data_IF_485915723646
#
_entry.id   IF_485915723646
#
_cell.length_a   1.000
_cell.length_b   1.000
_cell.length_c   1.000
_cell.angle_alpha   90.00
_cell.angle_beta   90.00
_cell.angle_gamma   90.00
#
_symmetry.space_group_name_H-M   'P 1'
#
loop_
_entity.id
_entity.type
_entity.pdbx_description
1 polymer ?
#
# COMPACT_ATOMS: atom_id res chain seq x y z
N UNK A 1 -7.78 3.98 6.44
CA UNK A 1 -7.52 2.57 6.31
C UNK A 1 -8.38 1.56 6.90
N UNK A 2 -9.38 1.16 6.77
CA UNK A 2 -10.07 0.27 7.31
C UNK A 2 -9.89 -0.81 8.07
N UNK A 3 -8.41 -1.18 7.96
CA UNK A 3 -7.69 -2.35 8.58
C UNK A 3 -6.05 -1.90 9.59
N UNK A 4 -5.60 -0.95 9.02
CA UNK A 4 -4.50 -0.20 9.80
C UNK A 4 -4.73 0.58 11.24
N UNK A 5 -5.44 1.42 10.50
CA UNK A 5 -5.80 2.44 11.81
C UNK A 5 -6.29 1.80 12.84
N UNK A 6 -7.51 0.97 12.82
CA UNK A 6 -7.90 0.66 14.16
C UNK A 6 -6.93 -0.78 14.30
N UNK A 7 -6.13 -1.35 13.90
CA UNK A 7 -4.95 -1.74 14.08
C UNK A 7 -3.62 -0.98 14.96
N UNK A 8 -4.08 -0.18 15.13
CA UNK A 8 -2.98 0.71 15.33
C UNK A 8 -3.36 1.80 16.51
N UNK A 9 -4.54 2.46 16.32
CA UNK A 9 -4.91 3.42 17.50
C UNK A 9 -6.01 2.24 17.79
N UNK A 10 -6.42 2.54 19.31
CA UNK A 10 -7.60 1.20 20.00
C UNK A 10 -8.55 3.06 20.03
N UNK A 11 -8.77 3.84 19.36
CA UNK A 11 -9.81 5.34 19.52
C UNK A 11 -10.14 5.01 18.35
N UNK A 12 -9.59 4.42 17.30
CA UNK A 12 -10.21 4.48 15.79
C UNK A 12 -11.86 4.65 15.87
N UNK A 13 -12.87 5.29 15.26
CA UNK A 13 -14.33 5.06 15.72
C UNK A 13 -14.84 4.09 14.81
N UNK A 14 -14.35 3.36 14.13
CA UNK A 14 -15.15 2.11 13.59
C UNK A 14 -13.94 0.81 13.81
N UNK A 15 -14.16 -0.80 13.96
CA UNK A 15 -13.13 -1.41 13.92
C UNK A 15 -13.40 -2.33 12.17
N UNK A 16 -12.68 -2.84 12.26
CA UNK A 16 -12.40 -4.06 11.16
C UNK A 16 -13.77 -4.82 11.01
N UNK A 17 -14.36 -4.94 11.81
CA UNK A 17 -15.45 -5.93 12.03
C UNK A 17 -16.68 -5.33 11.63
N UNK A 18 -16.82 -3.82 11.66
CA UNK A 18 -17.51 -2.90 11.52
C UNK A 18 -17.23 -2.86 9.91
N UNK A 19 -17.06 -3.70 8.86
CA UNK A 19 -17.06 -3.75 7.41
C UNK A 19 -17.88 -4.50 7.00
N UNK A 20 -19.01 -4.87 5.92
CA UNK A 20 -18.95 -5.80 5.23
C UNK A 20 -18.25 -6.47 3.98
N UNK A 21 -17.37 -7.01 3.89
CA UNK A 21 -16.45 -6.94 2.92
C UNK A 21 -17.49 -7.95 1.53
N UNK A 22 -17.26 -7.22 0.62
CA UNK A 22 -18.12 -7.86 -0.83
C UNK A 22 -17.26 -8.73 -1.49
N UNK A 23 -16.32 -8.13 -1.68
CA UNK A 23 -14.83 -8.81 -2.68
C UNK A 23 -13.73 -7.90 -2.21
N UNK A 24 -12.89 -9.11 -2.76
CA UNK A 24 -11.56 -8.18 -3.27
C UNK A 24 -11.43 -7.75 -4.42
N UNK A 25 -11.14 -6.86 -5.11
CA UNK A 25 -10.83 -6.30 -6.37
C UNK A 25 -9.39 -6.78 -6.44
N UNK A 26 -8.95 -5.23 -6.45
CA UNK A 26 -7.32 -5.34 -6.70
C UNK A 26 -6.80 -5.29 -5.24
N UNK A 27 -5.15 -6.09 -5.89
CA UNK A 27 -4.32 -6.32 -5.01
C UNK A 27 -3.29 -4.94 -5.11
N UNK A 28 -3.37 -3.82 -4.76
CA UNK A 28 -2.53 -3.02 -5.39
C UNK A 28 -0.70 -3.22 -4.52
N UNK A 29 0.02 -3.17 -5.46
CA UNK A 29 1.23 -3.85 -5.09
C UNK A 29 2.36 -2.53 -4.57
N UNK A 30 2.85 -3.48 -3.28
CA UNK A 30 3.30 -1.88 -3.06
C UNK A 30 5.15 -1.70 -3.45
N UNK A 31 5.53 -0.60 -3.83
CA UNK A 31 6.72 -0.54 -4.38
C UNK A 31 7.04 0.69 -3.76
N UNK A 32 8.70 0.31 -3.30
CA UNK A 32 9.75 1.29 -3.19
C UNK A 32 10.56 2.03 -3.79
N UNK A 33 10.37 3.00 -4.26
CA UNK A 33 11.40 3.86 -5.47
C UNK A 33 11.47 5.11 -4.93
N UNK A 34 12.92 5.42 -6.02
CA UNK A 34 13.96 6.75 -5.57
C UNK A 34 14.11 7.48 -6.60
N UNK A 35 14.35 8.47 -7.07
CA UNK A 35 14.38 9.02 -8.24
C UNK A 35 15.74 8.70 -8.96
N UNK A 36 15.25 8.64 -10.84
CA UNK A 36 15.97 8.19 -11.46
C UNK A 36 17.54 7.85 -11.83
N UNK A 37 17.99 9.45 -11.16
CA UNK A 37 19.72 9.96 -11.16
C UNK A 37 20.20 9.69 -9.90
N UNK A 38 19.25 9.23 -8.75
CA UNK A 38 19.60 8.75 -6.90
C UNK A 38 20.77 7.66 -7.05
N UNK A 39 21.75 7.92 -6.46
CA UNK A 39 22.99 7.08 -5.84
C UNK A 39 22.25 5.71 -5.56
N UNK A 40 21.26 5.28 -5.29
CA UNK A 40 20.80 4.33 -5.06
C UNK A 40 20.81 3.39 -6.16
N UNK A 41 21.26 2.40 -6.32
CA UNK A 41 21.34 1.30 -7.39
C UNK A 41 20.02 0.37 -7.11
N UNK A 42 20.16 -0.32 -5.53
CA UNK A 42 19.63 -1.28 -5.14
C UNK A 42 18.75 -0.55 -3.43
N UNK A 43 17.93 -1.39 -3.18
CA UNK A 43 17.35 -1.44 -1.83
C UNK A 43 18.23 -1.53 -0.92
N UNK A 44 19.35 -2.15 -0.78
CA UNK A 44 20.45 -2.43 0.36
C UNK A 44 21.24 -0.94 -0.29
N UNK A 45 21.61 -0.66 -0.77
CA UNK A 45 22.31 0.59 -1.13
C UNK A 45 21.77 2.14 -0.26
N UNK A 46 20.56 2.01 -0.55
CA UNK A 46 19.32 3.17 0.58
C UNK A 46 19.32 2.76 1.72
N UNK A 47 19.02 1.49 2.30
CA UNK A 47 19.02 1.04 3.25
C UNK A 47 20.23 1.09 4.25
N UNK A 48 21.51 0.92 3.70
CA UNK A 48 22.74 1.60 4.38
C UNK A 48 23.29 3.07 4.55
N UNK A 49 22.45 3.50 3.72
CA UNK A 49 23.10 5.23 3.70
C UNK A 49 21.89 5.52 4.35
N UNK A 50 20.47 5.27 5.05
CA UNK A 50 19.74 5.51 5.88
C UNK A 50 20.63 4.82 7.73
N UNK A 51 21.11 3.71 7.63
CA UNK A 51 21.81 3.14 8.64
C UNK A 51 23.18 4.30 9.01
N UNK A 52 24.20 4.60 8.03
CA UNK A 52 25.07 5.61 8.02
C UNK A 52 24.58 7.32 8.48
N UNK A 53 23.42 7.61 7.93
CA UNK A 53 22.54 8.59 8.58
C UNK A 53 21.22 8.44 9.20
N UNK A 54 21.07 8.34 10.00
CA UNK A 54 19.72 8.25 10.68
C UNK A 54 19.05 9.61 10.87
N UNK A 55 17.91 9.39 10.51
CA UNK A 55 17.19 11.19 10.55
C UNK A 55 17.51 12.08 9.37
N UNK A 56 18.66 11.87 8.86
CA UNK A 56 18.97 12.67 7.56
C UNK A 56 18.01 12.53 6.16
N UNK A 57 18.07 11.11 6.27
CA UNK A 57 17.10 11.00 4.69
C UNK A 57 15.36 11.38 5.00
N UNK A 58 14.79 11.72 3.94
CA UNK A 58 13.28 11.94 3.73
C UNK A 58 12.42 10.45 3.24
N UNK A 59 11.35 10.70 3.59
CA UNK A 59 10.56 9.89 2.53
C UNK A 59 9.10 10.25 2.76
N UNK A 60 8.89 10.10 1.34
CA UNK A 60 6.85 10.58 1.43
C UNK A 60 5.94 9.99 2.06
N UNK A 61 4.99 10.17 2.59
CA UNK A 61 4.17 9.51 3.48
C UNK A 61 2.81 10.19 3.44
N UNK A 62 1.36 9.65 3.33
CA UNK A 62 0.27 10.13 2.88
C UNK A 62 -0.77 9.66 4.34
N UNK A 63 -0.09 9.90 5.44
CA UNK A 63 -0.82 10.10 7.04
C UNK A 63 -0.39 8.40 7.43
N UNK A 64 -0.43 8.90 8.89
CA UNK A 64 0.05 7.91 9.68
C UNK A 64 -0.30 6.41 9.28
N UNK A 65 -1.63 6.51 9.46
CA UNK A 65 -2.53 4.98 8.98
C UNK A 65 -2.45 4.40 7.65
N UNK A 66 -1.36 4.63 7.07
CA UNK A 66 -1.22 4.06 5.64
C UNK A 66 -0.10 3.35 5.44
N UNK A 67 -0.35 2.52 4.20
CA UNK A 67 0.31 1.85 3.64
C UNK A 67 2.12 2.45 3.51
N UNK A 68 2.22 3.55 3.03
CA UNK A 68 2.80 4.56 2.74
C UNK A 68 3.89 4.78 4.35
N UNK A 69 3.12 5.20 4.98
CA UNK A 69 3.68 5.25 6.37
C UNK A 69 3.85 3.60 7.35
N UNK A 70 3.79 2.68 7.07
CA UNK A 70 4.05 1.87 8.02
C UNK A 70 5.10 1.12 6.73
N UNK A 71 4.98 0.95 5.94
CA UNK A 71 6.27 -0.07 4.98
C UNK A 71 7.16 0.46 5.07
N UNK A 72 7.99 1.57 4.96
CA UNK A 72 9.33 1.92 5.22
C UNK A 72 9.67 1.66 6.63
N UNK A 73 8.46 1.66 8.00
CA UNK A 73 8.97 1.79 9.01
C UNK A 73 9.58 -0.06 9.21
N UNK A 74 8.55 -0.92 9.10
CA UNK A 74 8.82 -2.23 8.86
C UNK A 74 9.86 -2.75 8.15
N UNK A 75 10.28 -2.29 7.20
CA UNK A 75 11.27 -2.16 6.36
C UNK A 75 12.75 -1.82 7.28
N UNK A 76 12.39 -0.75 7.86
CA UNK A 76 13.44 -0.39 8.91
C UNK A 76 13.69 -1.37 10.56
N UNK A 77 12.42 -2.00 10.93
CA UNK A 77 12.29 -3.17 12.08
C UNK A 77 13.03 -4.61 11.44
N UNK A 78 12.51 -4.81 9.93
CA UNK A 78 13.40 -6.14 9.71
C UNK A 78 14.62 -6.17 9.72
N UNK A 79 15.55 -4.74 9.39
CA UNK A 79 16.93 -4.21 9.05
C UNK A 79 17.56 -4.24 10.48
N UNK A 80 16.73 -4.05 11.74
CA UNK A 80 17.30 -3.70 13.02
C UNK A 80 17.60 -2.24 13.32
N UNK A 81 16.59 -1.78 12.28
CA UNK A 81 16.84 0.19 12.49
C UNK A 81 15.36 0.78 12.86
N UNK A 82 15.76 2.25 13.74
CA UNK A 82 14.54 2.19 14.79
C UNK A 82 13.78 3.11 13.53
N UNK A 83 12.43 3.07 14.17
CA UNK A 83 10.69 3.60 12.95
C UNK A 83 11.39 4.57 12.41
N UNK A 84 11.88 5.71 13.12
CA UNK A 84 12.37 7.24 12.60
C UNK A 84 13.88 6.85 12.57
N UNK A 85 14.04 6.13 11.75
CA UNK A 85 15.78 5.82 10.99
C UNK A 85 15.47 7.03 9.54
N UNK A 86 14.93 7.44 8.96
CA UNK A 86 14.40 8.31 7.92
C UNK A 86 13.30 8.93 8.72
N UNK A 87 13.19 9.77 8.24
CA UNK A 87 11.94 11.06 8.66
C UNK A 87 10.97 11.25 7.78
N UNK A 88 9.52 10.62 8.40
CA UNK A 88 8.35 10.89 7.33
C UNK A 88 7.32 12.32 6.94
N UNK A 89 7.96 12.55 5.57
CA UNK A 89 7.26 13.56 5.25
C UNK A 89 6.06 13.49 4.70
N UNK A 90 4.97 14.27 5.27
CA UNK A 90 3.21 14.20 5.01
C UNK A 90 2.95 14.62 3.89
N UNK A 91 2.12 14.40 3.26
CA UNK A 91 1.57 14.85 1.88
C UNK A 91 0.01 14.19 1.69
N UNK A 92 -0.88 15.03 0.83
CA UNK A 92 -2.10 14.75 0.76
C UNK A 92 -2.78 13.39 0.23
N UNK A 93 -1.41 12.95 -0.58
CA UNK A 93 -2.30 11.69 -1.44
C UNK A 93 -1.07 11.37 -2.31
N UNK A 94 -1.13 10.02 -2.93
CA UNK A 94 0.02 9.89 -3.70
C UNK A 94 0.62 10.56 -4.77
N UNK A 95 -0.42 11.21 -5.30
CA UNK A 95 0.32 12.08 -6.52
C UNK A 95 1.03 13.53 -6.01
N UNK A 96 1.03 13.54 -5.08
CA UNK A 96 1.53 14.98 -4.36
C UNK A 96 2.72 14.03 -4.25
N UNK A 97 3.05 12.92 -3.12
CA UNK A 97 4.06 12.07 -2.92
C UNK A 97 5.11 11.96 -4.11
N UNK A 98 4.20 11.24 -5.52
CA UNK A 98 5.19 10.96 -6.76
C UNK A 98 6.01 12.38 -6.79
N UNK A 99 4.89 13.73 -7.00
CA UNK A 99 5.26 14.68 -7.24
C UNK A 99 6.57 15.29 -6.21
N UNK A 100 6.93 15.25 -4.89
CA UNK A 100 7.40 15.77 -4.06
C UNK A 100 8.93 14.39 -4.45
N UNK A 101 9.03 13.15 -4.89
CA UNK A 101 10.03 12.56 -4.81
C UNK A 101 10.67 12.86 -6.16
N UNK A 102 9.91 13.11 -7.17
CA UNK A 102 10.40 13.51 -8.92
C UNK A 102 11.33 14.80 -8.86
N UNK A 103 10.73 15.46 -7.61
CA UNK A 103 11.28 16.88 -7.31
C UNK A 103 12.57 17.07 -5.70
N UNK A 104 13.09 15.97 -5.69
CA UNK A 104 13.83 15.74 -4.74
C UNK A 104 13.62 15.84 -3.61
N UNK A 105 12.02 16.35 -3.08
CA UNK A 105 12.10 16.87 -2.02
C UNK A 105 12.22 15.85 -1.03
N UNK A 106 12.03 14.36 -1.42
CA UNK A 106 12.44 13.45 -0.40
C UNK A 106 13.56 12.59 -1.35
N UNK A 107 14.25 11.31 -0.58
CA UNK A 107 15.28 10.79 -1.42
C UNK A 107 14.54 9.41 -2.02
N UNK A 108 13.45 8.78 -1.51
CA UNK A 108 12.48 7.85 -0.81
C UNK A 108 10.67 7.88 -1.50
N UNK A 109 10.25 7.01 -1.71
CA UNK A 109 8.87 6.73 -1.05
C UNK A 109 8.42 5.63 -1.46
N UNK A 110 7.51 5.03 -0.38
CA UNK A 110 7.07 3.98 -0.91
C UNK A 110 4.89 3.85 -0.99
N UNK A 111 4.84 3.42 -2.38
CA UNK A 111 3.72 3.56 -2.61
C UNK A 111 2.81 2.45 -3.63
N UNK A 112 1.64 2.41 -3.80
CA UNK A 112 1.08 1.70 -5.04
C UNK A 112 1.63 1.79 -5.89
N UNK A 113 1.55 0.51 -7.14
CA UNK A 113 2.69 0.96 -8.12
C UNK A 113 1.99 1.50 -9.25
N UNK A 114 0.19 2.16 -8.86
CA UNK A 114 -0.54 2.65 -9.92
C UNK A 114 -0.30 4.33 -10.09
N UNK A 115 0.41 4.87 -8.61
CA UNK A 115 0.46 6.27 -8.53
C UNK A 115 2.43 6.45 -9.22
N UNK A 116 2.88 5.44 -9.63
CA UNK A 116 4.33 5.42 -9.78
C UNK A 116 5.00 5.18 -10.71
N UNK A 117 4.20 4.30 -11.87
CA UNK A 117 3.87 3.51 -12.97
C UNK A 117 4.37 4.40 -14.25
N UNK A 118 3.77 5.39 -14.39
CA UNK A 118 4.40 5.99 -15.31
C UNK A 118 5.81 6.86 -14.82
N UNK A 119 6.26 7.42 -14.20
CA UNK A 119 7.45 7.82 -13.61
C UNK A 119 8.42 6.65 -13.59
N UNK A 120 8.12 5.31 -13.41
CA UNK A 120 8.41 4.27 -13.55
C UNK A 120 9.22 3.47 -14.91
N UNK A 121 7.82 3.83 -16.04
CA UNK A 121 8.15 3.70 -17.48
C UNK A 121 9.40 4.65 -17.75
N UNK A 122 9.07 5.84 -17.23
CA UNK A 122 10.29 7.11 -18.60
C UNK A 122 11.10 6.93 -17.53
N UNK A 123 11.83 5.85 -16.72
CA UNK A 123 13.18 5.79 -16.33
C UNK A 123 13.00 7.07 -15.03
N UNK A 124 11.96 8.68 -14.44
CA UNK A 124 12.16 9.63 -14.11
C UNK A 124 12.37 8.93 -12.81
N UNK A 125 11.40 7.72 -12.09
CA UNK A 125 11.87 7.23 -11.08
C UNK A 125 12.85 5.46 -11.06
N UNK A 126 12.97 5.07 -10.19
CA UNK A 126 14.10 3.67 -10.11
C UNK A 126 12.77 2.77 -9.27
N UNK A 127 12.53 2.30 -9.28
CA UNK A 127 12.26 0.87 -8.51
C UNK A 127 13.19 0.48 -7.53
N UNK A 128 13.62 0.24 -6.60
CA UNK A 128 14.54 -0.73 -5.38
C UNK A 128 13.73 -2.14 -5.20
N UNK A 129 12.07 -1.87 -4.56
CA UNK A 129 11.34 -2.98 -3.82
C UNK A 129 10.07 -2.99 -4.43
N UNK A 130 9.62 -4.32 -4.52
CA UNK A 130 8.12 -4.34 -5.21
C UNK A 130 7.67 -5.36 -4.27
N UNK A 131 6.42 -5.60 -3.41
CA UNK A 131 5.72 -6.71 -3.54
C UNK A 131 5.11 -7.43 -4.40
N UNK A 132 5.59 -7.41 -5.48
CA UNK A 132 4.74 -8.14 -6.68
C UNK A 132 5.21 -9.55 -6.10
N UNK A 133 4.25 -10.64 -6.45
CA UNK A 133 4.87 -11.94 -7.13
C UNK A 133 5.18 -11.85 -8.52
N UNK A 134 4.26 -11.22 -9.34
CA UNK A 134 3.82 -10.48 -10.61
C UNK A 134 3.28 -8.99 -10.91
N UNK A 135 3.27 -8.83 -12.21
CA UNK A 135 2.53 -7.04 -12.46
C UNK A 135 1.33 -6.93 -13.23
N UNK A 136 0.40 -6.24 -12.00
CA UNK A 136 -1.23 -6.31 -13.05
C UNK A 136 -1.36 -5.18 -12.97
N UNK A 137 -3.22 -4.70 -12.71
CA UNK A 137 -4.45 -5.23 -13.06
C UNK A 137 -5.66 -4.87 -11.77
N UNK A 138 -6.03 -3.73 -11.45
CA UNK A 138 -7.68 -3.29 -10.86
C UNK A 138 -7.75 -2.22 -10.47
N UNK A 139 -9.43 -1.97 -9.65
CA UNK A 139 -9.85 -0.40 -9.01
C UNK A 139 -10.79 -0.71 -7.54
N UNK A 140 -11.70 -0.06 -7.48
CA UNK A 140 -11.99 0.67 -5.95
C UNK A 140 -13.05 -0.23 -5.03
N UNK A 141 -13.87 1.07 -4.25
CA UNK A 141 -14.12 0.39 -3.18
C UNK A 141 -15.55 1.66 -2.39
N UNK A 142 -16.42 0.99 -1.95
CA UNK A 142 -17.74 1.95 -1.12
C UNK A 142 -18.23 1.60 0.02
N UNK A 143 -19.25 2.18 0.44
CA UNK A 143 -19.66 1.43 2.23
C UNK A 143 -20.37 0.75 2.44
N UNK A 144 -20.69 0.52 3.61
CA UNK A 144 -21.43 -0.62 4.69
C UNK A 144 -23.04 -0.17 4.80
N UNK A 145 -23.54 -1.31 4.81
CA UNK A 145 -25.14 -1.06 4.71
C UNK A 145 -26.07 -2.13 4.22
N UNK A 146 -25.46 -2.61 2.84
CA UNK A 146 -26.48 -3.36 2.03
C UNK A 146 -26.99 -4.11 2.25
N UNK A 147 -28.83 -4.31 2.08
CA UNK A 147 -28.94 -5.42 2.17
C UNK A 147 -28.86 -7.57 1.38
N UNK A 148 -29.22 -7.85 1.80
CA UNK A 148 -28.30 -9.81 1.70
C UNK A 148 -28.65 -9.75 0.33
N UNK A 149 -29.80 -9.32 -0.54
CA UNK A 149 -29.71 -9.91 -1.78
C UNK A 149 -29.29 -8.21 -3.02
N UNK A 150 -29.06 -7.45 -2.23
CA UNK A 150 -27.77 -6.67 -3.08
C UNK A 150 -26.36 -7.09 -2.88
N UNK A 151 -25.89 -7.84 -2.06
CA UNK A 151 -24.71 -8.34 -1.86
C UNK A 151 -24.76 -9.68 -2.92
N UNK A 152 -25.77 -10.44 -2.97
CA UNK A 152 -25.72 -11.59 -3.70
C UNK A 152 -25.87 -10.79 -5.11
N UNK A 153 -26.68 -10.31 -5.81
CA UNK A 153 -26.58 -9.94 -7.13
C UNK A 153 -25.19 -8.84 -7.31
N UNK A 154 -24.47 -8.33 -6.39
CA UNK A 154 -23.06 -7.51 -6.49
C UNK A 154 -22.16 -8.83 -6.81
N UNK A 155 -22.31 -9.61 -5.84
CA UNK A 155 -21.43 -11.32 -6.26
C UNK A 155 -21.44 -11.91 -7.27
N UNK A 156 -22.75 -11.93 -7.72
CA UNK A 156 -22.88 -12.47 -8.91
C UNK A 156 -22.18 -11.47 -10.49
N UNK A 157 -22.46 -9.85 -10.12
CA UNK A 157 -21.84 -9.01 -11.12
C UNK A 157 -20.28 -9.20 -11.12
N UNK A 158 -19.88 -9.13 -9.88
CA UNK A 158 -18.28 -9.53 -9.73
C UNK A 158 -18.16 -10.94 -10.42
N UNK A 159 -18.37 -11.82 -9.98
CA UNK A 159 -18.15 -13.25 -10.97
C UNK A 159 -17.99 -13.11 -12.48
N UNK A 160 -18.91 -12.46 -13.21
CA UNK A 160 -19.16 -12.12 -14.48
C UNK A 160 -17.49 -10.93 -14.83
N UNK A 161 -17.50 -9.99 -14.02
CA UNK A 161 -16.43 -9.32 -14.07
C UNK A 161 -15.27 -9.73 -14.06
N UNK A 162 -15.07 -11.01 -13.38
CA UNK A 162 -13.80 -11.84 -13.04
C UNK A 162 -13.40 -12.80 -14.39
N UNK A 163 -14.27 -12.62 -15.20
CA UNK A 163 -14.39 -13.37 -16.60
C UNK A 163 -14.33 -12.29 -17.53
N UNK A 164 -14.79 -10.94 -17.95
CA UNK A 164 -14.13 -10.50 -18.78
C UNK A 164 -13.52 -9.99 -19.08
N UNK A 165 -12.54 -10.44 -20.53
CA UNK A 165 -10.87 -10.27 -21.07
C UNK A 165 -11.10 -8.71 -21.57
N UNK A 166 -11.74 -7.74 -21.41
CA UNK A 166 -11.38 -6.29 -21.77
C UNK A 166 -10.76 -5.64 -20.18
N UNK A 167 -11.80 -6.07 -19.16
CA UNK A 167 -11.57 -5.47 -18.10
C UNK A 167 -10.25 -6.39 -17.77
N UNK A 168 -9.97 -7.60 -17.94
CA UNK A 168 -8.89 -8.51 -17.65
C UNK A 168 -7.78 -7.94 -18.59
N UNK A 169 -8.12 -6.82 -19.06
CA UNK A 169 -7.07 -6.53 -20.60
C UNK A 169 -6.45 -4.87 -20.08
N UNK A 170 -7.43 -4.35 -19.56
CA UNK A 170 -7.23 -2.70 -19.47
C UNK A 170 -6.44 -2.58 -17.95
N UNK A 171 -6.89 -3.26 -17.38
CA UNK A 171 -5.92 -3.25 -15.93
C UNK A 171 -4.60 -3.29 -15.65
N UNK A 172 -4.18 -4.20 -16.62
CA UNK A 172 -2.40 -4.42 -16.19
C UNK A 172 -1.55 -3.76 -16.83
N UNK A 173 -2.38 -2.86 -17.64
CA UNK A 173 -1.58 -1.50 -18.01
C UNK A 173 -1.23 -0.63 -17.05
N UNK A 174 -1.80 -0.92 -15.53
CA UNK A 174 -1.94 0.37 -14.64
C UNK A 174 -2.34 0.29 -13.27
N UNK A 175 -1.40 -1.27 -12.97
CA UNK A 175 -1.54 -1.82 -11.49
C UNK A 175 -1.38 -2.70 -10.39
N UNK A 176 -2.19 -3.70 -10.04
CA UNK A 176 -2.56 -3.96 -9.10
C UNK A 176 -3.21 -5.72 -9.51
N UNK A 177 -3.29 -6.54 -8.38
CA UNK A 177 -3.70 -8.01 -8.38
C UNK A 177 -5.11 -8.27 -9.42
N UNK A 178 -5.60 -8.66 -10.19
CA UNK A 178 -7.00 -9.73 -10.13
C UNK A 178 -7.30 -10.35 -9.16
N UNK A 179 -8.18 -10.06 -7.84
CA UNK A 179 -8.41 -11.15 -6.73
C UNK A 179 -9.88 -10.90 -7.18
N UNK A 180 -10.58 -10.73 -7.75
CA UNK A 180 -12.37 -11.16 -7.55
C UNK A 180 -12.36 -12.22 -6.86
N UNK A 181 -12.59 -12.11 -5.25
CA UNK A 181 -12.81 -12.96 -4.24
C UNK A 181 -14.52 -13.08 -4.01
N UNK A 182 -14.58 -14.09 -3.76
CA UNK A 182 -16.18 -13.98 -2.65
C UNK A 182 -15.73 -13.23 -1.36
N UNK A 183 -17.44 -12.71 -0.81
CA UNK A 183 -17.10 -11.53 0.09
C UNK A 183 -16.35 -13.27 1.38
N UNK A 184 -17.14 -14.35 1.47
CA UNK A 184 -15.91 -14.59 2.45
C UNK A 184 -14.12 -15.17 2.44
N UNK A 185 -13.94 -14.92 0.97
CA UNK A 185 -12.66 -14.76 0.92
C UNK A 185 -12.07 -13.34 1.37
N UNK A 186 -12.54 -12.52 0.89
CA UNK A 186 -12.27 -10.84 1.46
C UNK A 186 -12.20 -10.45 2.82
N UNK A 187 -13.23 -10.65 3.44
CA UNK A 187 -13.57 -11.12 4.63
C UNK A 187 -11.98 -11.92 5.91
N UNK A 188 -11.69 -13.08 4.95
CA UNK A 188 -10.79 -13.88 5.52
C UNK A 188 -9.76 -13.20 5.09
N UNK A 189 -9.54 -12.39 4.39
CA UNK A 189 -8.05 -12.10 3.68
C UNK A 189 -8.01 -10.75 4.45
N UNK A 190 -9.01 -9.81 4.99
CA UNK A 190 -9.22 -8.63 5.57
C UNK A 190 -8.53 -8.65 7.01
N UNK A 191 -9.32 -9.83 8.10
CA UNK A 191 -9.09 -10.58 8.77
C UNK A 191 -7.47 -10.76 9.22
N UNK A 192 -7.11 -11.39 8.17
CA UNK A 192 -5.89 -12.35 8.12
C UNK A 192 -4.73 -10.72 7.59
N UNK A 193 -4.98 -9.39 7.45
CA UNK A 193 -4.29 -8.12 7.40
C UNK A 193 -4.42 -7.82 8.77
N UNK A 194 -5.68 -7.64 9.38
CA UNK A 194 -5.97 -6.93 10.38
C UNK A 194 -4.72 -7.35 11.41
N UNK A 195 -5.00 -8.82 11.66
CA UNK A 195 -3.94 -9.75 12.52
C UNK A 195 -2.37 -9.63 12.10
N UNK A 196 -2.21 -9.38 11.31
CA UNK A 196 -1.08 -9.10 10.70
C UNK A 196 -0.27 -7.45 10.77
N UNK A 197 -1.39 -6.47 11.05
CA UNK A 197 -0.82 -5.07 10.75
C UNK A 197 -1.11 -4.74 12.64
N UNK A 198 -1.63 -5.92 13.69
CA UNK A 198 -1.91 -5.81 15.01
C UNK A 198 -0.64 -6.21 15.78
N UNK A 199 -0.44 -7.50 15.46
CA UNK A 199 0.80 -8.18 15.98
C UNK A 199 2.20 -7.17 15.66
N UNK A 200 2.13 -6.91 14.22
CA UNK A 200 3.22 -5.70 13.84
C UNK A 200 3.18 -4.19 14.69
N UNK A 201 2.24 -3.74 14.72
CA UNK A 201 1.96 -2.25 15.42
C UNK A 201 2.30 -2.63 16.80
N UNK A 202 1.82 -3.61 17.57
CA UNK A 202 2.22 -4.08 18.75
C UNK A 202 3.51 -4.11 19.07
N UNK A 203 4.41 -4.88 18.59
CA UNK A 203 5.69 -5.02 18.28
C UNK A 203 6.80 -4.30 18.28
N UNK A 204 6.34 -2.85 17.45
CA UNK A 204 6.47 -1.05 16.93
C UNK A 204 5.93 -0.61 18.12
N UNK A 205 5.56 -0.93 18.77
CA UNK A 205 5.37 0.44 20.09
C UNK A 205 4.19 1.57 19.28
N UNK A 206 3.84 1.44 18.00
CA UNK A 206 2.65 1.92 17.79
C UNK A 206 1.52 2.01 18.09
N UNK A 207 0.91 1.37 18.81
CA UNK A 207 -0.34 1.05 19.32
C UNK A 207 -0.92 2.02 20.52
N UNK A 208 -1.60 2.84 20.75
CA UNK A 208 -2.15 3.59 21.70
C UNK A 208 -3.57 3.75 21.88
#
# INVERSE_FOLDING_TARGET
SQVILPATDGKTPYQWSDFTYLAILEVNPFVCAVKGDAPYASMKDLMDEVRAQPGKLNFATVGAGTIQNFGPQYLFSLLGLPRDAAVGIPYKGSGELTTALIGGQVQFACSNLGALLGPLKSGTLRALMTTMPEPPKELPVVPRGLPSEVVQRWSEAMAQVARDAAWLAGNEKLGGVPAVRSAAAAEAFVRTQYEMYEKLATRLGLRQ
#
